data_IF_261706176747
#
_entry.id   IF_261706176747
#
_cell.length_a   1.000
_cell.length_b   1.000
_cell.length_c   1.000
_cell.angle_alpha   90.00
_cell.angle_beta   90.00
_cell.angle_gamma   90.00
#
_symmetry.space_group_name_H-M   'P 1'
#
loop_
_entity.id
_entity.type
_entity.pdbx_description
1 polymer ?
#
# COMPACT_ATOMS: atom_id res chain seq x y z
N UNK A 1 9.88 2.57 -18.05
CA UNK A 1 9.23 2.35 -16.82
C UNK A 1 10.61 1.75 -15.72
N UNK A 2 10.55 2.07 -14.85
CA UNK A 2 11.36 1.60 -14.46
C UNK A 2 10.94 0.30 -13.37
N UNK A 3 11.66 -0.68 -13.38
CA UNK A 3 11.25 -2.23 -12.97
C UNK A 3 12.02 -2.09 -11.42
N UNK A 4 11.31 -2.13 -10.45
CA UNK A 4 11.89 -2.76 -8.92
C UNK A 4 11.83 -4.36 -8.87
N UNK A 5 13.03 -4.68 -8.30
CA UNK A 5 12.79 -6.10 -8.23
C UNK A 5 12.42 -6.58 -6.55
N UNK A 6 12.73 -8.00 -6.41
CA UNK A 6 11.99 -8.39 -4.95
C UNK A 6 13.11 -7.65 -4.09
N UNK A 7 14.00 -7.86 -4.46
CA UNK A 7 15.55 -6.95 -3.08
C UNK A 7 14.72 -5.34 -2.75
N UNK A 8 14.64 -4.72 -4.13
CA UNK A 8 13.93 -3.41 -3.80
C UNK A 8 12.59 -3.25 -3.17
N UNK A 9 11.74 -4.12 -3.54
CA UNK A 9 10.33 -3.74 -2.96
C UNK A 9 10.77 -4.42 -1.68
N UNK A 10 11.13 -5.18 -0.99
CA UNK A 10 11.50 -5.65 0.64
C UNK A 10 12.39 -4.53 1.27
N UNK A 11 13.43 -4.00 0.32
CA UNK A 11 13.88 -2.59 0.73
C UNK A 11 12.88 -1.76 1.03
N UNK A 12 12.17 -1.16 0.26
CA UNK A 12 11.42 -0.10 0.11
C UNK A 12 9.85 -0.25 1.03
N UNK A 13 9.63 -1.20 1.47
CA UNK A 13 8.78 -1.26 2.55
C UNK A 13 9.79 -1.18 3.87
N UNK A 14 10.89 -1.55 4.10
CA UNK A 14 11.45 -1.62 5.19
C UNK A 14 11.87 0.13 5.57
N UNK A 15 12.42 0.69 4.81
CA UNK A 15 12.80 2.05 4.95
C UNK A 15 11.59 2.87 4.70
N UNK A 16 10.77 2.90 4.10
CA UNK A 16 9.25 3.78 4.35
C UNK A 16 8.56 3.37 5.54
N UNK A 17 8.56 2.38 6.62
CA UNK A 17 7.81 1.69 7.52
C UNK A 17 8.69 2.52 8.48
N UNK A 18 9.96 2.26 8.65
CA UNK A 18 11.17 2.49 9.40
C UNK A 18 10.78 4.22 9.69
N UNK A 19 11.27 5.06 8.56
CA UNK A 19 10.81 6.67 8.24
C UNK A 19 9.30 7.10 8.87
N UNK A 20 8.71 5.99 8.46
CA UNK A 20 6.94 6.44 9.17
C UNK A 20 6.86 6.31 10.62
N UNK A 21 7.25 5.69 11.10
CA UNK A 21 8.04 5.25 12.46
C UNK A 21 8.20 6.37 13.09
N UNK A 22 9.50 6.52 12.83
CA UNK A 22 10.61 8.16 13.46
C UNK A 22 9.50 9.25 13.44
N UNK A 23 9.29 9.53 12.10
CA UNK A 23 8.17 10.38 11.95
C UNK A 23 6.61 10.83 12.91
N UNK A 24 6.07 9.47 12.82
CA UNK A 24 5.16 9.57 14.50
C UNK A 24 5.35 9.59 15.71
N UNK A 25 6.75 9.91 16.22
CA UNK A 25 7.38 10.25 17.38
C UNK A 25 7.90 11.63 17.53
N UNK A 26 7.97 12.01 16.58
CA UNK A 26 8.36 13.65 16.05
C UNK A 26 7.41 14.78 16.04
N UNK A 27 5.65 14.29 15.64
CA UNK A 27 4.99 14.72 15.82
C UNK A 27 4.70 15.43 14.59
N UNK A 28 5.59 15.13 12.98
CA UNK A 28 5.80 15.61 11.88
C UNK A 28 4.13 15.53 11.24
N UNK A 29 4.47 16.67 9.93
CA UNK A 29 3.62 16.57 8.72
C UNK A 29 2.67 14.95 8.21
N UNK A 30 1.63 15.07 8.58
CA UNK A 30 0.59 13.72 8.81
C UNK A 30 0.25 13.01 7.82
N UNK A 31 0.11 14.12 6.40
CA UNK A 31 0.14 13.57 4.97
C UNK A 31 1.36 12.71 4.39
N UNK A 32 2.48 13.50 4.71
CA UNK A 32 3.60 12.78 4.40
C UNK A 32 4.11 11.30 5.05
N UNK A 33 3.62 11.34 6.06
CA UNK A 33 4.11 10.55 7.15
C UNK A 33 3.18 8.64 6.71
N UNK A 34 1.53 9.28 6.56
CA UNK A 34 0.47 8.29 5.79
C UNK A 34 1.06 8.18 4.17
N UNK A 35 1.34 8.87 3.45
CA UNK A 35 1.65 8.49 2.22
C UNK A 35 2.93 7.18 2.47
N UNK A 36 3.91 7.42 3.43
CA UNK A 36 5.42 6.52 3.61
C UNK A 36 4.30 4.88 3.86
N UNK A 37 3.63 5.26 4.93
CA UNK A 37 2.70 3.92 4.75
C UNK A 37 2.53 3.22 4.29
N UNK A 38 1.70 4.29 3.05
CA UNK A 38 1.53 3.48 1.76
C UNK A 38 1.70 3.18 0.80
N UNK A 39 3.13 3.78 0.79
CA UNK A 39 3.96 3.34 -0.36
C UNK A 39 4.76 2.09 0.55
N UNK A 40 5.13 1.56 1.89
CA UNK A 40 5.69 1.00 2.84
C UNK A 40 4.78 -0.11 2.15
N UNK A 41 3.70 -0.43 2.55
CA UNK A 41 1.93 -1.35 2.20
C UNK A 41 2.51 -2.07 0.65
N UNK A 42 2.59 -0.71 -0.06
CA UNK A 42 2.65 -1.15 -1.40
C UNK A 42 3.51 -2.24 -1.59
N UNK A 43 4.77 -1.52 -1.50
CA UNK A 43 5.96 -2.42 -1.66
C UNK A 43 6.08 -4.09 -0.89
N UNK A 44 5.85 -4.00 0.45
CA UNK A 44 5.79 -5.36 1.02
C UNK A 44 5.02 -6.01 0.40
N UNK A 45 3.41 -5.78 0.03
CA UNK A 45 2.51 -6.28 -0.40
C UNK A 45 2.96 -6.91 -1.72
N UNK A 46 3.71 -6.23 -3.02
CA UNK A 46 4.29 -6.96 -4.37
C UNK A 46 5.60 -7.54 -3.61
N UNK A 47 6.11 -7.31 -2.92
CA UNK A 47 7.55 -8.37 -2.17
C UNK A 47 6.45 -9.62 -1.93
N UNK A 48 5.52 -9.86 -1.11
CA UNK A 48 4.70 -10.62 -0.81
C UNK A 48 4.44 -11.46 -1.64
N UNK A 49 3.62 -10.77 -3.02
CA UNK A 49 3.13 -11.72 -4.23
C UNK A 49 4.45 -12.50 -4.72
N UNK A 50 5.58 -11.63 -5.19
CA UNK A 50 6.70 -12.47 -5.52
C UNK A 50 7.23 -13.56 -4.60
N UNK A 51 7.10 -13.41 -3.26
CA UNK A 51 6.99 -14.59 -2.77
C UNK A 51 6.03 -15.76 -3.06
N UNK A 52 5.21 -15.44 -2.79
CA UNK A 52 3.97 -16.44 -3.24
C UNK A 52 4.14 -17.48 -4.68
N UNK A 53 4.44 -16.61 -5.80
CA UNK A 53 4.74 -16.99 -7.09
C UNK A 53 6.05 -17.56 -7.09
N UNK A 54 7.15 -17.56 -6.25
CA UNK A 54 8.24 -17.97 -6.02
C UNK A 54 9.40 -17.28 -7.07
N UNK A 55 9.08 -15.73 -7.87
CA UNK A 55 9.69 -15.50 -8.76
C UNK A 55 10.84 -14.22 -8.03
N UNK A 56 11.72 -13.79 -8.53
CA UNK A 56 12.40 -13.17 -7.77
C UNK A 56 12.59 -11.79 -8.84
N UNK A 57 12.80 -12.45 -9.97
CA UNK A 57 12.19 -10.86 -11.05
C UNK A 57 11.15 -10.29 -11.98
N UNK A 58 10.68 -9.68 -10.98
CA UNK A 58 9.34 -9.38 -11.71
C UNK A 58 9.31 -9.26 -12.99
N UNK A 59 10.23 -8.93 -13.85
CA UNK A 59 10.13 -8.89 -15.11
C UNK A 59 9.60 -9.88 -16.04
N UNK A 60 10.04 -10.92 -15.46
CA UNK A 60 9.79 -12.65 -16.24
C UNK A 60 8.15 -12.45 -16.32
N UNK A 61 7.12 -11.61 -14.84
CA UNK A 61 6.07 -12.02 -15.15
C UNK A 61 5.42 -10.54 -15.61
N UNK A 62 6.24 -9.78 -15.99
CA UNK A 62 5.78 -8.85 -16.79
C UNK A 62 5.72 -9.11 -18.50
N UNK A 63 6.73 -10.09 -18.80
CA UNK A 63 6.95 -10.40 -19.87
C UNK A 63 6.08 -11.74 -20.55
N UNK A 64 5.75 -12.28 -19.53
CA UNK A 64 5.29 -13.81 -19.91
C UNK A 64 3.77 -13.67 -20.24
N UNK A 65 3.15 -15.00 -20.33
CA UNK A 65 1.45 -14.92 -20.89
C UNK A 65 0.51 -14.62 -19.75
N UNK A 66 0.88 -14.68 -18.49
CA UNK A 66 0.14 -14.49 -17.31
C UNK A 66 -0.12 -13.09 -17.15
N UNK A 67 -1.57 -12.43 -17.73
CA UNK A 67 -2.04 -11.24 -17.79
C UNK A 67 -2.61 -11.01 -16.22
N UNK A 68 -3.13 -12.05 -15.60
CA UNK A 68 -3.49 -11.95 -14.15
C UNK A 68 -2.35 -11.37 -13.49
N UNK A 69 -1.36 -12.04 -13.28
CA UNK A 69 -0.27 -11.60 -12.67
C UNK A 69 0.39 -10.60 -12.93
N UNK A 70 0.21 -9.78 -14.58
CA UNK A 70 0.53 -8.82 -14.50
C UNK A 70 -0.28 -7.67 -14.15
N UNK A 71 -1.66 -8.22 -14.28
CA UNK A 71 -2.73 -6.74 -13.86
C UNK A 71 -2.32 -7.00 -12.39
N UNK A 72 -1.97 -7.79 -11.76
CA UNK A 72 -2.18 -7.69 -10.07
C UNK A 72 -0.70 -6.09 -9.70
N UNK A 73 0.57 -7.03 -10.28
CA UNK A 73 1.62 -6.59 -9.91
C UNK A 73 1.90 -5.29 -10.72
N UNK A 74 1.05 -4.65 -11.51
CA UNK A 74 0.93 -3.45 -11.78
C UNK A 74 0.06 -2.09 -11.24
N UNK A 75 -0.85 -2.95 -10.93
CA UNK A 75 -2.08 -2.50 -9.85
C UNK A 75 -1.51 -1.67 -8.43
N UNK A 76 -1.63 -0.73 -7.93
CA UNK A 76 -1.82 0.26 -6.85
C UNK A 76 -3.23 -0.07 -5.82
N UNK A 77 -4.20 -0.31 -6.18
CA UNK A 77 -5.04 -1.23 -5.52
C UNK A 77 -4.33 -2.21 -4.56
N UNK A 78 -4.84 -1.96 -3.19
CA UNK A 78 -4.33 -3.03 -1.90
C UNK A 78 -5.31 -4.00 -2.04
N UNK A 79 -6.11 -3.57 -2.14
CA UNK A 79 -7.50 -4.75 -1.58
C UNK A 79 -7.39 -6.02 -3.03
N UNK A 80 -6.83 -5.10 -4.37
CA UNK A 80 -6.70 -6.48 -5.10
C UNK A 80 -5.91 -7.66 -5.04
N UNK A 81 -4.31 -6.66 -4.41
CA UNK A 81 -3.55 -7.49 -4.38
C UNK A 81 -3.48 -8.17 -3.21
N UNK A 82 -3.89 -7.50 -1.92
CA UNK A 82 -4.39 -8.66 -0.99
C UNK A 82 -5.49 -9.95 -0.88
N UNK A 83 -6.00 -9.53 -1.81
CA UNK A 83 -7.10 -10.27 -2.69
C UNK A 83 -6.22 -11.81 -2.82
N UNK A 84 -5.61 -11.26 -3.79
CA UNK A 84 -4.72 -12.53 -4.53
C UNK A 84 -3.60 -13.29 -3.52
N UNK A 85 -3.27 -12.39 -2.26
CA UNK A 85 -2.33 -13.40 -1.00
C UNK A 85 -3.50 -13.94 -0.13
N UNK A 86 -4.66 -14.12 -0.62
CA UNK A 86 -5.58 -14.84 0.29
C UNK A 86 -6.17 -13.99 1.68
N UNK A 87 -5.67 -12.60 1.56
CA UNK A 87 -6.16 -11.62 2.76
C UNK A 87 -7.10 -10.94 2.73
N UNK A 88 -8.05 -11.55 1.44
CA UNK A 88 -9.34 -11.04 1.48
C UNK A 88 -10.37 -10.85 2.74
N UNK A 89 -11.18 -9.60 3.12
CA UNK A 89 -12.19 -9.53 4.42
C UNK A 89 -11.19 -9.64 5.91
N UNK A 90 -10.21 -9.91 5.89
CA UNK A 90 -9.29 -9.68 6.80
C UNK A 90 -8.94 -7.83 7.13
N UNK A 91 -8.60 -7.42 6.48
CA UNK A 91 -7.99 -6.24 6.20
C UNK A 91 -8.96 -5.57 5.33
N UNK A 92 -9.88 -4.56 5.90
CA UNK A 92 -11.12 -4.11 5.52
C UNK A 92 -10.79 -2.51 5.68
N UNK A 93 -10.79 -1.88 4.60
CA UNK A 93 -10.58 -0.47 4.50
C UNK A 93 -11.65 0.33 4.16
N UNK A 94 -12.02 1.60 4.79
CA UNK A 94 -13.07 2.60 4.88
C UNK A 94 -12.86 3.39 3.78
N UNK A 95 -14.43 3.32 3.67
CA UNK A 95 -15.14 4.17 2.04
C UNK A 95 -15.05 5.39 2.51
N UNK A 96 -14.17 6.35 2.07
CA UNK A 96 -13.29 7.69 2.43
C UNK A 96 -13.97 8.34 1.12
N UNK A 97 -14.73 9.62 1.64
CA UNK A 97 -15.26 10.59 0.82
C UNK A 97 -14.40 11.97 0.60
N UNK A 98 -13.84 12.28 -0.75
CA UNK A 98 -13.16 14.24 -0.76
C UNK A 98 -13.94 15.14 -0.28
N UNK A 99 -13.51 16.22 -0.24
CA UNK A 99 -13.82 17.41 -0.08
C UNK A 99 -14.98 17.61 -1.17
N UNK A 100 -14.58 16.91 -2.68
CA UNK A 100 -14.94 17.61 -3.85
C UNK A 100 -16.22 16.08 -4.16
N UNK A 101 -16.64 15.10 -3.36
CA UNK A 101 -17.63 14.55 -3.26
C UNK A 101 -17.07 13.56 -4.26
N UNK A 102 -16.08 12.94 -4.44
CA UNK A 102 -15.18 11.95 -4.84
C UNK A 102 -15.05 11.07 -3.95
N UNK A 103 -15.81 9.52 -4.77
CA UNK A 103 -15.10 8.05 -3.80
C UNK A 103 -13.43 7.85 -3.77
N UNK A 104 -12.87 7.97 -2.54
CA UNK A 104 -11.41 7.45 -3.16
C UNK A 104 -11.26 5.96 -2.97
N UNK A 105 -11.12 5.30 -3.92
CA UNK A 105 -10.87 3.87 -3.94
C UNK A 105 -9.26 3.60 -3.21
N UNK A 106 -9.46 2.57 -2.94
CA UNK A 106 -7.85 1.92 -2.18
C UNK A 106 -6.88 2.27 -3.36
N UNK A 107 -7.03 2.22 -4.65
CA UNK A 107 -5.50 2.76 -5.64
C UNK A 107 -5.37 4.38 -5.74
N UNK A 108 -6.26 4.97 -4.84
CA UNK A 108 -6.57 6.36 -5.22
C UNK A 108 -6.19 7.10 -4.10
N UNK A 109 -5.38 5.81 -2.81
CA UNK A 109 -4.97 6.82 -1.36
C UNK A 109 -3.62 7.30 -1.26
N UNK A 110 -2.67 6.89 -2.13
CA UNK A 110 -1.78 7.39 -2.25
C UNK A 110 -1.46 8.43 -2.64
N UNK A 111 -2.59 9.01 -3.91
CA UNK A 111 -2.67 10.52 -4.46
C UNK A 111 -3.93 11.39 -3.81
N UNK A 112 -4.47 10.58 -2.51
CA UNK A 112 -5.24 11.35 -1.52
C UNK A 112 -4.04 12.67 -0.62
N UNK A 113 -2.87 11.94 -0.36
CA UNK A 113 -1.60 12.30 0.92
C UNK A 113 -0.81 12.89 0.00
N UNK A 114 -0.05 12.18 -1.59
CA UNK A 114 0.56 12.86 -2.12
C UNK A 114 -0.03 14.30 -2.61
N UNK A 115 -0.75 14.49 -3.20
CA UNK A 115 -1.96 16.14 -3.60
C UNK A 115 -2.46 16.62 -2.33
N UNK A 116 -2.21 15.98 -1.24
CA UNK A 116 -2.64 16.93 0.10
C UNK A 116 -4.81 17.04 -0.36
N UNK A 117 -5.16 16.22 -1.03
CA UNK A 117 -6.97 16.32 -0.85
C UNK A 117 -6.93 16.00 0.05
N UNK A 118 -7.36 17.06 0.88
CA UNK A 118 -8.84 17.12 1.72
C UNK A 118 -9.78 16.13 2.17
N UNK A 119 -10.53 15.28 3.15
CA UNK A 119 -11.34 14.67 3.04
C UNK A 119 -12.54 16.04 3.64
N UNK A 120 -13.35 15.09 3.50
CA UNK A 120 -14.83 15.37 4.02
C UNK A 120 -14.45 15.44 5.89
N UNK A 121 -14.95 16.59 7.08
CA UNK A 121 -14.44 16.44 8.14
C UNK A 121 -15.49 15.43 8.95
N UNK A 122 -16.09 15.14 8.11
CA UNK A 122 -16.99 13.97 9.35
C UNK A 122 -16.54 12.66 8.60
N UNK A 123 -15.03 12.54 8.23
CA UNK A 123 -14.63 11.34 7.82
C UNK A 123 -12.98 11.41 8.41
N UNK A 124 -12.60 12.42 9.32
CA UNK A 124 -11.57 12.23 10.13
C UNK A 124 -11.52 10.93 10.88
N UNK A 125 -12.23 9.94 11.47
CA UNK A 125 -12.20 8.89 12.16
C UNK A 125 -12.05 8.08 11.40
N UNK A 126 -12.16 7.79 9.77
CA UNK A 126 -12.34 7.11 9.17
C UNK A 126 -10.56 7.21 8.82
N UNK A 127 -9.89 8.27 8.20
CA UNK A 127 -8.69 8.63 8.12
C UNK A 127 -8.01 7.96 9.18
N UNK A 128 -7.96 8.51 10.43
CA UNK A 128 -7.50 7.64 11.46
C UNK A 128 -7.76 5.64 11.48
N UNK A 129 -8.86 5.03 11.06
CA UNK A 129 -8.86 3.89 10.74
C UNK A 129 -8.09 3.61 9.83
N UNK A 130 -8.31 4.37 8.30
CA UNK A 130 -7.39 3.82 7.57
C UNK A 130 -5.63 3.79 7.78
N UNK A 131 -5.16 4.93 8.66
CA UNK A 131 -3.86 4.54 8.97
C UNK A 131 -3.27 3.20 9.48
N UNK A 132 -4.53 2.91 11.12
CA UNK A 132 -4.34 2.00 11.62
C UNK A 132 -4.49 0.71 10.76
N UNK A 133 -5.17 0.78 9.93
CA UNK A 133 -5.63 -0.69 8.79
C UNK A 133 -3.81 -0.91 8.38
N UNK A 134 -3.96 0.30 7.36
CA UNK A 134 -2.25 0.24 6.86
C UNK A 134 -1.37 -0.07 8.27
N UNK A 135 -1.10 0.08 8.75
CA UNK A 135 -0.63 -0.54 9.82
C UNK A 135 -0.44 -1.96 10.32
N UNK A 136 -1.86 -2.67 10.46
CA UNK A 136 -1.73 -3.90 10.46
C UNK A 136 -1.66 -4.50 9.45
N UNK A 137 -1.68 -4.34 8.06
CA UNK A 137 -1.06 -4.79 7.14
C UNK A 137 0.24 -4.78 7.06
N UNK A 138 0.91 -3.57 7.20
CA UNK A 138 2.42 -3.97 7.65
C UNK A 138 3.07 -4.52 8.58
N UNK A 139 2.68 -4.42 9.54
CA UNK A 139 3.14 -5.46 10.79
C UNK A 139 2.67 -7.14 10.02
N UNK A 140 1.52 -6.93 9.45
CA UNK A 140 1.84 -8.45 9.41
C UNK A 140 2.76 -8.48 8.19
N UNK A 141 2.82 -7.96 7.09
CA UNK A 141 3.87 -8.02 6.10
C UNK A 141 5.54 -8.26 6.52
N UNK A 142 5.57 -7.76 7.56
CA UNK A 142 7.01 -7.75 8.29
C UNK A 142 7.48 -9.11 9.46
N UNK A 143 5.91 -9.95 9.88
CA UNK A 143 5.70 -10.90 10.80
C UNK A 143 6.71 -12.00 9.43
N UNK A 144 6.54 -11.55 8.16
CA UNK A 144 6.57 -13.03 7.38
C UNK A 144 7.80 -12.76 6.20
N UNK A 145 8.88 -11.67 6.85
CA UNK A 145 9.77 -10.77 5.91
C UNK A 145 11.30 -11.57 6.42
#
# INVERSE_FOLDING_TARGET
MIVADKRDYRKGYKKHYELYKRLKNENSDVNSRRLLLIYSVECGLKYKLLVQWREENPRRILESVDEKKKTILKSHNLEKILKELGQQGIFRFPQLESIHKDSVPTEAYHQLYRYCINLNERDRDKEEKLEETLKNVACWIGEGM
#
